data_IF_818738361618
#
_entry.id   IF_818738361618
#
_cell.length_a   1.000
_cell.length_b   1.000
_cell.length_c   1.000
_cell.angle_alpha   90.00
_cell.angle_beta   90.00
_cell.angle_gamma   90.00
#
_symmetry.space_group_name_H-M   'P 1'
#
loop_
_entity.id
_entity.type
_entity.pdbx_description
1 polymer ?
#
# COMPACT_ATOMS: atom_id res chain seq x y z
N UNK A 1 -9.24 -2.28 -13.83
CA UNK A 1 -9.97 -2.16 -12.21
C UNK A 1 -11.16 -2.54 -12.71
N UNK A 2 -11.76 -3.39 -11.51
CA UNK A 2 -13.31 -3.88 -11.24
C UNK A 2 -14.12 -3.46 -11.73
N UNK A 3 -14.30 -1.99 -11.31
CA UNK A 3 -14.93 -1.18 -11.32
C UNK A 3 -15.17 -0.53 -12.86
N UNK A 4 -14.29 -0.90 -13.87
CA UNK A 4 -14.81 -0.35 -15.49
C UNK A 4 -14.39 -1.97 -16.08
N UNK A 5 -14.72 -3.02 -15.47
CA UNK A 5 -14.95 -4.81 -15.74
C UNK A 5 -13.57 -4.57 -16.60
N UNK A 6 -12.75 -4.01 -17.07
CA UNK A 6 -11.50 -4.24 -18.10
C UNK A 6 -10.06 -3.33 -17.77
N UNK A 7 -9.46 -3.51 -18.18
CA UNK A 7 -8.32 -1.85 -19.02
C UNK A 7 -9.06 -0.49 -19.16
N UNK A 8 -8.68 0.07 -19.01
CA UNK A 8 -9.01 1.41 -19.14
C UNK A 8 -8.24 2.04 -20.44
N UNK A 9 -6.38 1.45 -20.21
CA UNK A 9 -5.92 2.36 -21.19
C UNK A 9 -5.07 1.28 -21.24
N UNK A 10 -4.10 1.27 -22.20
CA UNK A 10 -2.73 0.55 -22.99
C UNK A 10 -1.69 1.25 -23.26
N UNK A 11 -0.54 0.49 -22.91
CA UNK A 11 0.71 0.97 -23.84
C UNK A 11 0.84 0.30 -25.28
N UNK A 12 0.78 1.15 -26.20
CA UNK A 12 0.67 0.16 -27.38
C UNK A 12 2.26 -0.27 -27.52
N UNK A 13 2.14 -1.46 -28.43
CA UNK A 13 3.42 -1.74 -29.26
C UNK A 13 4.34 -1.01 -30.04
N UNK A 14 3.45 0.14 -30.63
CA UNK A 14 4.00 1.14 -31.30
C UNK A 14 3.75 2.44 -30.49
N UNK A 15 4.50 3.35 -29.75
CA UNK A 15 4.16 4.31 -29.02
C UNK A 15 5.09 3.85 -27.69
N UNK A 16 4.83 3.25 -26.80
CA UNK A 16 5.51 2.40 -25.79
C UNK A 16 6.13 3.36 -25.09
N UNK A 17 5.68 3.90 -23.54
CA UNK A 17 6.42 5.12 -22.91
C UNK A 17 6.64 4.05 -21.19
N UNK A 18 7.50 4.04 -21.24
CA UNK A 18 7.80 3.34 -19.67
C UNK A 18 7.65 4.59 -18.58
N UNK A 19 6.62 3.84 -17.79
CA UNK A 19 6.48 4.70 -16.45
C UNK A 19 4.79 5.55 -16.62
N UNK A 20 3.91 4.97 -17.58
CA UNK A 20 2.81 5.33 -18.06
C UNK A 20 2.07 4.35 -17.95
N UNK A 21 0.45 4.46 -18.10
CA UNK A 21 -0.25 3.20 -17.53
C UNK A 21 -1.00 3.68 -19.59
N UNK A 22 -0.03 4.24 -20.48
CA UNK A 22 -0.52 3.89 -21.58
C UNK A 22 -1.61 5.47 -22.20
N UNK A 23 -2.39 4.39 -23.29
CA UNK A 23 -3.10 5.78 -23.83
C UNK A 23 -4.65 4.58 -23.77
N UNK A 24 -5.60 5.84 -23.68
CA UNK A 24 -7.26 5.17 -23.06
C UNK A 24 -7.72 4.49 -24.53
N UNK A 25 -8.40 2.96 -24.07
CA UNK A 25 -8.81 2.45 -24.91
C UNK A 25 -9.98 2.85 -25.75
N UNK A 26 -10.28 2.15 -26.98
CA UNK A 26 -11.44 2.98 -27.57
C UNK A 26 -12.92 3.04 -27.05
N UNK A 27 -13.71 3.80 -27.00
CA UNK A 27 -14.32 4.16 -26.19
C UNK A 27 -14.36 4.56 -24.29
N UNK A 28 -13.22 4.63 -23.94
CA UNK A 28 -12.57 5.38 -22.89
C UNK A 28 -12.63 6.24 -23.09
N UNK A 29 -12.69 7.08 -22.16
CA UNK A 29 -12.30 8.40 -21.85
C UNK A 29 -11.84 8.85 -20.31
N UNK A 30 -10.27 9.33 -20.49
CA UNK A 30 -9.44 9.50 -19.48
C UNK A 30 -9.36 11.02 -19.11
N UNK A 31 -9.48 11.50 -18.03
CA UNK A 31 -8.74 12.91 -17.07
C UNK A 31 -8.85 13.20 -16.04
N UNK A 32 -8.18 14.13 -16.15
CA UNK A 32 -7.54 14.06 -14.34
C UNK A 32 -8.84 15.68 -13.91
N UNK A 33 -8.73 15.54 -12.70
CA UNK A 33 -9.95 16.80 -12.01
C UNK A 33 -9.17 17.99 -11.41
N UNK A 34 -9.56 18.70 -11.26
CA UNK A 34 -8.52 20.20 -10.59
C UNK A 34 -7.72 19.85 -9.29
N UNK A 35 -7.81 18.44 -8.91
CA UNK A 35 -7.03 18.10 -7.59
C UNK A 35 -6.34 16.93 -7.88
N UNK A 36 -6.07 16.70 -9.32
CA UNK A 36 -5.30 15.46 -9.82
C UNK A 36 -5.94 14.46 -9.81
N UNK A 37 -6.85 14.19 -9.29
CA UNK A 37 -7.56 12.67 -9.35
C UNK A 37 -7.76 11.84 -11.07
N UNK A 38 -7.43 11.01 -11.34
CA UNK A 38 -7.75 10.43 -12.59
C UNK A 38 -8.99 9.67 -12.38
N UNK A 39 -9.61 10.05 -13.46
CA UNK A 39 -11.22 10.43 -13.84
C UNK A 39 -11.13 9.21 -15.03
N UNK A 40 -12.53 8.28 -14.93
CA UNK A 40 -12.47 7.49 -16.15
C UNK A 40 -14.28 7.63 -16.28
N UNK A 41 -14.72 7.57 -18.00
CA UNK A 41 -15.63 7.60 -18.24
C UNK A 41 -15.77 6.47 -19.61
N UNK A 42 -16.79 6.09 -19.45
CA UNK A 42 -17.26 4.50 -19.74
C UNK A 42 -18.08 4.20 -20.11
N UNK A 43 -18.60 3.21 -20.97
CA UNK A 43 -19.52 2.30 -21.13
C UNK A 43 -19.58 1.31 -20.01
N UNK A 44 -18.06 0.55 -20.00
CA UNK A 44 -17.89 -0.68 -19.08
C UNK A 44 -17.67 0.08 -17.92
N UNK A 45 -18.05 1.28 -17.16
CA UNK A 45 -18.30 1.65 -15.77
C UNK A 45 -19.39 0.89 -15.41
N UNK A 46 -19.20 0.50 -13.90
CA UNK A 46 -20.52 -0.78 -13.41
C UNK A 46 -21.05 0.50 -12.62
N UNK A 47 -22.41 -0.07 -12.47
CA UNK A 47 -23.66 0.58 -12.19
C UNK A 47 -23.34 1.55 -10.47
N UNK A 48 -22.80 0.72 -9.67
CA UNK A 48 -22.20 0.68 -8.40
C UNK A 48 -21.88 -0.18 -7.67
N UNK A 49 -21.39 0.25 -6.39
CA UNK A 49 -21.32 -0.77 -4.88
C UNK A 49 -22.26 -1.14 -4.71
N UNK A 50 -22.40 -2.84 -4.83
CA UNK A 50 -23.88 -3.34 -4.38
C UNK A 50 -23.79 -2.76 -2.50
N UNK A 51 -25.21 -2.65 -2.16
CA UNK A 51 -25.66 -2.17 -0.93
C UNK A 51 -24.98 -1.05 -0.22
N UNK A 52 -24.04 -0.29 -1.48
CA UNK A 52 -23.34 1.25 -1.01
C UNK A 52 -23.48 2.37 -1.64
N UNK A 53 -24.67 2.91 -1.72
CA UNK A 53 -25.49 3.95 -2.34
C UNK A 53 -24.05 5.17 -2.05
N UNK A 54 -23.99 5.47 -0.88
CA UNK A 54 -23.09 6.59 -0.62
C UNK A 54 -21.75 6.45 -1.01
N UNK A 55 -21.19 5.39 -1.38
CA UNK A 55 -20.24 5.11 -1.95
C UNK A 55 -20.05 5.05 -3.01
N UNK A 56 -21.17 4.87 -3.70
CA UNK A 56 -21.59 5.04 -5.45
C UNK A 56 -21.38 6.23 -5.91
N UNK A 57 -22.22 7.25 -4.89
CA UNK A 57 -22.67 8.63 -5.04
C UNK A 57 -20.90 9.74 -5.25
N UNK A 58 -20.20 9.20 -4.31
CA UNK A 58 -19.23 9.73 -3.71
C UNK A 58 -17.87 9.10 -5.37
N UNK A 59 -18.15 7.82 -5.43
CA UNK A 59 -17.28 7.63 -6.43
C UNK A 59 -17.46 7.95 -8.03
N UNK A 60 -18.74 7.73 -8.51
CA UNK A 60 -19.63 7.96 -9.74
C UNK A 60 -20.15 8.95 -9.70
N UNK A 61 -19.71 10.48 -10.57
CA UNK A 61 -20.55 11.38 -10.43
C UNK A 61 -20.33 11.89 -11.75
N UNK A 62 -21.63 12.17 -12.04
CA UNK A 62 -21.85 12.59 -13.55
C UNK A 62 -21.70 11.82 -14.98
N UNK A 63 -21.21 10.82 -14.10
CA UNK A 63 -20.65 9.19 -15.29
C UNK A 63 -19.34 9.06 -15.02
N UNK A 64 -18.19 10.11 -14.53
CA UNK A 64 -17.52 9.74 -14.15
C UNK A 64 -17.06 8.92 -13.11
N UNK A 65 -16.40 7.61 -13.40
CA UNK A 65 -15.73 7.31 -12.02
C UNK A 65 -14.01 7.53 -11.67
N UNK A 66 -14.65 8.27 -10.39
CA UNK A 66 -13.21 8.58 -9.70
C UNK A 66 -12.78 7.65 -8.95
N UNK A 67 -11.11 7.41 -9.63
CA UNK A 67 -10.05 6.29 -9.38
C UNK A 67 -9.60 6.00 -7.98
N UNK A 68 -9.48 7.38 -7.17
CA UNK A 68 -8.70 7.71 -6.25
C UNK A 68 -7.33 7.54 -6.41
N UNK A 69 -6.56 7.25 -7.76
CA UNK A 69 -5.40 7.43 -8.27
C UNK A 69 -5.27 9.22 -8.55
N UNK A 70 -4.26 9.40 -7.76
CA UNK A 70 -3.09 10.90 -8.45
C UNK A 70 -2.62 10.28 -9.99
N UNK A 71 -3.13 11.30 -10.88
CA UNK A 71 -2.31 10.99 -11.77
C UNK A 71 -2.01 12.35 -12.49
N UNK A 72 -1.17 12.62 -13.90
CA UNK A 72 -1.44 13.52 -14.75
C UNK A 72 -1.42 13.34 -16.63
N UNK A 73 -1.71 13.81 -17.38
CA UNK A 73 -1.74 13.76 -18.60
C UNK A 73 -0.51 14.78 -19.26
N UNK A 74 0.15 13.59 -19.87
CA UNK A 74 1.38 14.30 -20.30
C UNK A 74 1.02 14.99 -22.35
N UNK A 75 2.01 15.61 -22.59
CA UNK A 75 1.73 15.88 -24.27
C UNK A 75 1.34 14.69 -25.15
N UNK A 76 1.59 13.43 -24.82
CA UNK A 76 1.15 12.87 -25.78
C UNK A 76 -0.24 11.97 -25.50
N UNK A 77 -0.75 12.60 -24.38
CA UNK A 77 -2.18 12.12 -23.81
C UNK A 77 -1.47 10.55 -23.16
N UNK A 78 -0.46 10.36 -22.69
CA UNK A 78 -0.26 9.03 -22.05
C UNK A 78 -0.28 9.50 -20.48
N UNK A 79 -0.83 8.74 -19.86
CA UNK A 79 -0.99 9.28 -17.92
C UNK A 79 0.30 8.48 -17.33
N UNK A 80 1.54 8.74 -16.91
CA UNK A 80 2.33 8.26 -16.04
C UNK A 80 1.29 7.54 -14.88
N UNK A 81 2.03 6.71 -14.55
CA UNK A 81 1.47 5.88 -13.04
C UNK A 81 1.91 6.75 -12.09
N UNK A 82 1.66 7.48 -11.64
CA UNK A 82 1.71 7.98 -10.13
C UNK A 82 1.82 6.97 -8.83
N UNK A 83 1.18 5.60 -9.04
CA UNK A 83 0.93 4.86 -7.99
C UNK A 83 0.81 5.00 -6.80
N UNK A 84 -0.50 6.51 -6.73
CA UNK A 84 -0.93 6.82 -5.56
C UNK A 84 -2.30 6.11 -5.61
N UNK A 85 -2.36 5.09 -4.93
CA UNK A 85 -4.19 3.92 -4.87
C UNK A 85 -4.40 5.25 -3.66
N UNK A 86 -5.47 5.84 -3.83
CA UNK A 86 -6.23 6.16 -2.74
C UNK A 86 -5.74 7.26 -1.46
N UNK A 87 -5.74 8.18 -1.90
CA UNK A 87 -5.30 9.45 -0.36
C UNK A 87 -6.87 10.76 -1.46
N UNK A 88 -7.64 10.12 -0.15
CA UNK A 88 -8.93 11.03 -0.01
C UNK A 88 -8.41 12.44 -0.01
N UNK A 89 -8.34 13.92 0.01
CA UNK A 89 -8.29 14.85 0.17
C UNK A 89 -8.37 15.47 1.82
N UNK A 90 -7.59 15.77 2.65
CA UNK A 90 -7.77 16.75 3.31
C UNK A 90 -6.52 17.42 4.07
N UNK A 91 -6.41 18.78 3.02
CA UNK A 91 -5.83 19.88 2.81
C UNK A 91 -4.19 19.93 4.50
N UNK A 92 -3.16 19.41 4.09
CA UNK A 92 -2.39 19.48 5.23
C UNK A 92 -2.00 18.00 5.98
N UNK A 93 -2.37 17.20 5.13
CA UNK A 93 -1.78 15.67 6.11
C UNK A 93 -1.25 14.86 4.84
N UNK A 94 0.30 14.36 4.93
CA UNK A 94 1.31 13.86 4.93
C UNK A 94 0.70 12.83 4.48
N UNK A 95 0.31 12.06 3.64
CA UNK A 95 -0.71 10.68 3.01
C UNK A 95 0.44 9.70 2.85
N UNK A 96 0.59 8.87 3.45
CA UNK A 96 1.46 7.20 3.41
C UNK A 96 1.33 6.66 1.79
N UNK A 97 2.48 6.86 0.64
CA UNK A 97 2.16 6.13 -0.31
C UNK A 97 1.98 4.85 -0.53
N UNK A 98 0.79 4.05 -0.69
CA UNK A 98 0.87 2.92 -0.86
C UNK A 98 2.22 2.21 -1.94
N UNK A 99 2.52 2.84 -2.92
CA UNK A 99 3.50 2.40 -3.48
C UNK A 99 4.74 1.98 -2.72
N UNK A 100 4.90 1.99 -1.46
CA UNK A 100 5.84 2.07 -0.82
C UNK A 100 5.49 0.45 0.37
N UNK A 101 4.49 -0.04 0.61
CA UNK A 101 4.03 -0.95 1.19
C UNK A 101 4.59 -2.06 -0.23
N UNK A 102 4.20 -2.20 -1.18
CA UNK A 102 4.82 -2.75 -2.06
C UNK A 102 6.23 -3.11 -2.75
N UNK A 103 6.96 -2.00 -1.91
CA UNK A 103 7.92 -2.09 -2.41
C UNK A 103 9.30 -2.83 -1.47
N UNK A 104 9.06 -2.80 -0.31
CA UNK A 104 9.27 -3.58 1.01
C UNK A 104 8.70 -5.22 -0.01
N UNK A 105 7.53 -5.76 0.15
CA UNK A 105 8.03 -7.12 -0.30
C UNK A 105 8.61 -7.84 -1.64
N UNK A 106 8.63 -6.52 -2.52
CA UNK A 106 9.44 -6.55 -3.55
C UNK A 106 11.23 -6.88 -3.36
N UNK A 107 11.81 -6.59 -2.32
CA UNK A 107 13.31 -6.30 -1.82
C UNK A 107 13.20 -7.36 -0.89
N UNK A 108 12.20 -8.14 -0.37
CA UNK A 108 12.61 -9.33 0.63
C UNK A 108 12.07 -10.52 0.61
N UNK A 109 12.54 -11.23 0.08
CA UNK A 109 11.31 -12.66 -0.09
C UNK A 109 10.86 -13.20 1.04
N UNK A 110 11.11 -12.85 2.51
CA UNK A 110 10.68 -12.95 3.53
C UNK A 110 9.60 -12.22 3.82
N UNK A 111 8.91 -11.48 3.12
CA UNK A 111 7.65 -10.76 3.77
C UNK A 111 7.06 -10.79 2.86
N UNK A 112 5.78 -10.75 3.44
CA UNK A 112 4.02 -11.54 2.72
C UNK A 112 3.09 -10.63 2.23
N UNK A 113 2.93 -9.52 3.71
CA UNK A 113 2.43 -7.99 3.56
C UNK A 113 2.94 -7.00 4.35
N UNK A 114 2.92 -5.86 4.28
CA UNK A 114 3.69 -4.60 5.12
C UNK A 114 2.13 -3.22 4.47
N UNK A 115 1.96 -3.03 5.44
CA UNK A 115 1.02 -2.15 6.16
C UNK A 115 1.52 -0.96 6.78
N UNK A 116 1.74 0.27 6.12
CA UNK A 116 2.05 1.58 6.78
C UNK A 116 1.20 2.70 7.07
N UNK A 117 1.69 2.76 8.75
CA UNK A 117 0.89 3.52 9.52
C UNK A 117 1.21 4.83 9.48
N UNK A 118 0.17 5.69 9.80
CA UNK A 118 1.50 7.20 9.66
C UNK A 118 -0.09 8.23 10.05
N UNK A 119 -0.92 7.76 9.76
CA UNK A 119 -2.25 9.08 9.64
C UNK A 119 -2.14 9.58 10.79
N UNK A 120 -2.37 10.68 11.03
CA UNK A 120 -2.15 11.42 12.73
C UNK A 120 -1.07 11.20 13.64
N UNK A 121 -0.35 10.43 13.11
CA UNK A 121 0.70 9.56 14.31
C UNK A 121 1.96 10.60 13.66
N UNK A 122 2.72 11.14 14.87
CA UNK A 122 4.30 11.91 14.16
C UNK A 122 5.39 11.37 13.62
N UNK A 123 5.36 9.94 13.11
CA UNK A 123 6.22 9.50 12.19
C UNK A 123 5.01 8.57 11.59
N UNK A 124 6.02 7.72 10.32
CA UNK A 124 5.24 6.60 9.59
C UNK A 124 6.37 5.80 10.19
N UNK A 125 5.14 4.50 10.39
CA UNK A 125 5.77 2.64 11.15
C UNK A 125 5.02 1.98 10.11
N UNK A 126 5.27 0.86 10.25
CA UNK A 126 4.98 -0.81 9.48
C UNK A 126 4.72 -1.90 10.15
N UNK A 127 3.41 -2.70 9.84
CA UNK A 127 3.50 -3.92 10.23
C UNK A 127 3.55 -4.44 9.17
N UNK A 128 4.08 -6.00 9.84
CA UNK A 128 5.00 -6.59 8.65
C UNK A 128 4.55 -7.80 8.84
N UNK A 129 3.76 -8.97 7.89
CA UNK A 129 3.93 -10.00 8.04
C UNK A 129 4.86 -10.88 7.22
N UNK A 130 5.20 -11.88 7.69
CA UNK A 130 6.09 -12.69 6.77
C UNK A 130 5.69 -14.37 6.25
N UNK A 131 5.88 -14.51 5.22
CA UNK A 131 5.58 -16.27 4.64
C UNK A 131 6.72 -17.24 5.17
N UNK A 132 6.12 -17.89 5.58
CA UNK A 132 6.45 -18.78 6.66
C UNK A 132 6.99 -20.03 5.96
N UNK A 133 7.38 -20.19 4.47
CA UNK A 133 7.81 -20.97 3.30
C UNK A 133 8.98 -20.26 2.87
N UNK A 134 8.38 -19.61 2.28
CA UNK A 134 9.72 -18.73 1.61
C UNK A 134 10.46 -18.55 2.90
N UNK A 135 10.20 -17.59 3.91
CA UNK A 135 11.28 -17.19 5.20
C UNK A 135 12.23 -18.60 5.93
N UNK A 136 11.60 -19.96 5.53
CA UNK A 136 12.55 -20.86 5.55
C UNK A 136 13.60 -21.43 4.37
N UNK A 137 12.71 -20.96 3.04
CA UNK A 137 14.03 -21.05 2.04
C UNK A 137 15.19 -20.12 2.18
N UNK A 138 14.55 -19.04 2.82
CA UNK A 138 15.83 -17.66 2.65
C UNK A 138 16.55 -18.30 3.84
N UNK A 139 16.12 -18.88 5.34
CA UNK A 139 16.83 -18.69 6.23
C UNK A 139 18.17 -20.13 5.61
N UNK A 140 17.02 -20.95 4.99
CA UNK A 140 18.19 -22.18 4.04
C UNK A 140 19.09 -22.04 3.39
N UNK A 141 19.15 -20.83 3.00
CA UNK A 141 19.70 -20.10 1.30
C UNK A 141 21.01 -19.19 2.29
N UNK A 142 20.83 -19.09 3.05
CA UNK A 142 21.77 -18.26 4.33
C UNK A 142 22.59 -19.72 5.74
N UNK A 143 22.49 -20.51 5.47
CA UNK A 143 22.78 -21.45 6.42
C UNK A 143 21.98 -21.92 7.29
N UNK A 144 21.06 -21.13 8.07
CA UNK A 144 20.53 -21.29 9.11
C UNK A 144 19.39 -21.63 9.15
N UNK A 145 19.18 -22.20 10.64
CA UNK A 145 18.16 -23.44 10.95
C UNK A 145 16.67 -22.71 10.90
N UNK A 146 15.74 -23.73 10.18
CA UNK A 146 14.44 -23.11 9.97
C UNK A 146 13.92 -23.06 11.06
N UNK A 147 12.57 -22.34 10.98
CA UNK A 147 11.41 -21.74 12.51
C UNK A 147 10.59 -22.88 12.25
N UNK A 148 9.96 -22.76 13.32
CA UNK A 148 8.63 -23.80 12.99
C UNK A 148 7.53 -23.52 12.77
N UNK A 149 7.42 -21.65 13.04
CA UNK A 149 6.10 -21.01 13.08
C UNK A 149 6.79 -19.42 12.72
N UNK A 150 5.58 -18.49 12.42
CA UNK A 150 5.47 -17.26 12.25
C UNK A 150 5.41 -16.43 13.67
N UNK A 151 5.48 -16.68 15.17
CA UNK A 151 5.97 -16.64 15.82
C UNK A 151 7.30 -16.78 16.42
N UNK A 152 7.92 -18.18 16.18
CA UNK A 152 9.37 -17.68 16.04
C UNK A 152 10.15 -17.21 14.80
N UNK A 153 9.80 -17.25 14.08
CA UNK A 153 9.77 -16.60 12.79
C UNK A 153 10.02 -14.99 13.01
N UNK A 154 8.97 -14.15 13.89
CA UNK A 154 8.99 -12.87 14.00
C UNK A 154 9.64 -12.33 15.18
N UNK A 155 10.49 -13.51 15.46
CA UNK A 155 11.63 -12.83 16.89
C UNK A 155 12.96 -13.47 16.64
N UNK A 156 13.25 -14.23 15.43
CA UNK A 156 14.45 -14.52 14.82
C UNK A 156 14.89 -13.38 14.27
N UNK A 157 16.31 -13.10 15.24
CA UNK A 157 17.21 -12.03 15.09
C UNK A 157 17.91 -11.85 13.16
N UNK A 158 18.17 -12.74 12.66
CA UNK A 158 18.29 -13.38 11.17
C UNK A 158 17.08 -12.52 10.41
N UNK A 159 15.97 -13.22 10.78
CA UNK A 159 15.12 -13.14 9.84
C UNK A 159 14.97 -11.19 9.94
N UNK A 160 14.07 -10.92 11.62
CA UNK A 160 14.53 -9.58 11.63
C UNK A 160 15.46 -8.11 10.48
N UNK A 161 16.99 -9.30 10.61
CA UNK A 161 17.68 -7.87 9.99
C UNK A 161 17.57 -8.12 9.01
N UNK A 162 17.07 -9.03 8.07
CA UNK A 162 16.50 -8.96 6.66
C UNK A 162 15.65 -8.36 6.30
N UNK A 163 14.04 -8.30 7.45
CA UNK A 163 13.37 -6.93 6.91
C UNK A 163 13.42 -5.69 7.39
N UNK A 164 14.77 -5.35 8.22
CA UNK A 164 15.30 -4.42 8.52
C UNK A 164 16.20 -3.74 7.00
N UNK A 165 16.76 -4.32 6.62
CA UNK A 165 17.46 -4.28 5.54
C UNK A 165 16.82 -4.04 4.29
N UNK A 166 15.38 -4.37 4.28
CA UNK A 166 14.33 -4.26 3.13
C UNK A 166 13.93 -2.73 3.41
N UNK A 167 13.49 -2.31 4.92
CA UNK A 167 13.02 -1.48 4.96
C UNK A 167 13.85 -0.10 5.09
N UNK A 168 15.20 -0.40 5.32
CA UNK A 168 15.99 0.78 5.02
C UNK A 168 16.27 0.56 3.36
N UNK A 169 16.13 0.31 2.46
CA UNK A 169 16.29 0.01 1.15
C UNK A 169 14.74 0.52 0.74
N UNK A 170 13.89 0.26 0.77
CA UNK A 170 12.56 0.94 0.55
C UNK A 170 12.60 2.70 1.24
N UNK A 171 13.33 2.88 2.49
CA UNK A 171 13.62 4.35 3.12
C UNK A 171 14.42 5.36 1.91
N UNK A 172 15.26 4.34 1.27
CA UNK A 172 16.26 5.07 0.28
C UNK A 172 15.81 5.97 -0.97
N UNK A 173 14.34 5.59 -0.80
CA UNK A 173 13.98 6.12 -1.99
C UNK A 173 12.67 7.30 -1.63
N UNK A 174 12.14 7.25 0.17
CA UNK A 174 11.53 7.82 0.84
C UNK A 174 12.28 9.47 0.98
N UNK A 175 11.46 10.57 1.06
CA UNK A 175 11.46 11.60 1.73
C UNK A 175 11.79 11.87 3.43
N UNK A 176 12.67 11.84 4.10
CA UNK A 176 12.28 12.38 5.39
C UNK A 176 11.58 11.92 5.89
N UNK A 177 10.45 12.79 5.82
CA UNK A 177 9.00 12.82 5.92
C UNK A 177 8.46 11.11 6.20
N UNK A 178 8.78 10.97 5.28
CA UNK A 178 7.96 9.28 4.53
C UNK A 178 8.47 8.41 4.69
N UNK A 179 9.55 8.21 5.36
CA UNK A 179 10.56 7.26 6.27
C UNK A 179 9.87 6.54 6.91
N UNK A 180 9.93 5.23 7.15
CA UNK A 180 9.82 4.13 7.75
C UNK A 180 10.49 4.60 9.23
N UNK A 181 10.14 4.88 10.14
CA UNK A 181 10.66 5.19 11.54
C UNK A 181 10.93 3.79 12.71
N UNK A 182 10.50 3.53 12.57
CA UNK A 182 9.92 1.96 13.38
C UNK A 182 8.79 0.75 12.54
N UNK A 183 9.11 -0.32 12.53
CA UNK A 183 8.12 -1.56 11.97
C UNK A 183 8.36 -2.27 13.38
N UNK A 184 6.58 -3.30 13.32
CA UNK A 184 7.01 -4.31 13.57
C UNK A 184 6.73 -5.61 12.99
N UNK A 185 7.29 -7.18 13.38
CA UNK A 185 6.73 -8.32 12.79
C UNK A 185 5.95 -8.90 13.54
N UNK A 186 4.77 -8.99 12.70
CA UNK A 186 3.63 -10.09 13.69
C UNK A 186 3.73 -11.16 13.36
N UNK A 187 3.24 -12.01 14.15
CA UNK A 187 3.31 -13.88 14.52
C UNK A 187 1.99 -13.93 13.14
N UNK A 188 1.25 -13.10 12.72
CA UNK A 188 0.07 -13.68 12.30
C UNK A 188 0.27 -13.89 10.25
N UNK A 189 -0.42 -14.28 9.79
CA UNK A 189 -0.69 -14.17 8.30
C UNK A 189 -1.38 -13.96 8.17
N UNK A 190 -1.38 -12.60 7.33
CA UNK A 190 -2.66 -12.00 7.03
C UNK A 190 -3.50 -12.89 5.52
N UNK A 191 -4.55 -13.39 6.01
CA UNK A 191 -5.49 -14.17 5.54
C UNK A 191 -6.74 -13.26 5.11
N UNK A 192 -7.61 -14.18 4.50
CA UNK A 192 -9.04 -14.08 3.85
C UNK A 192 -10.12 -14.11 4.86
N UNK A 193 -10.01 -15.46 5.59
CA UNK A 193 -10.45 -15.90 6.82
C UNK A 193 -10.29 -14.97 8.05
N UNK A 194 -9.66 -14.12 8.41
CA UNK A 194 -9.10 -13.63 9.17
C UNK A 194 -9.30 -11.82 9.55
N UNK A 195 -9.93 -11.92 7.90
CA UNK A 195 -10.32 -10.66 7.16
C UNK A 195 -9.28 -9.61 6.85
N UNK A 196 -7.88 -9.70 6.97
CA UNK A 196 -6.28 -8.86 6.94
C UNK A 196 -6.32 -8.53 5.30
N UNK A 197 -6.65 -9.84 4.71
CA UNK A 197 -6.83 -9.42 3.20
C UNK A 197 -8.27 -9.36 2.36
N UNK A 198 -7.71 -9.06 1.08
CA UNK A 198 -9.36 -8.87 0.27
C UNK A 198 -9.21 -10.50 -0.33
N UNK A 199 -10.31 -11.03 -1.17
CA UNK A 199 -9.65 -12.01 -1.98
C UNK A 199 -8.48 -12.20 -3.41
N UNK A 200 -8.33 -10.50 -3.63
CA UNK A 200 -7.22 -10.33 -4.73
C UNK A 200 -5.80 -10.51 -3.84
N UNK A 201 -5.81 -10.92 -2.17
CA UNK A 201 -4.73 -10.64 -1.69
C UNK A 201 -3.86 -9.48 -1.21
N UNK A 202 -4.73 -8.15 -1.47
CA UNK A 202 -4.55 -7.09 -1.10
C UNK A 202 -4.77 -6.81 0.68
N UNK A 203 -4.04 -6.25 1.38
CA UNK A 203 -3.92 -6.03 2.63
C UNK A 203 -5.35 -5.17 2.83
N UNK A 204 -5.86 -4.92 3.85
CA UNK A 204 -6.99 -4.19 3.76
C UNK A 204 -6.77 -3.50 4.97
N UNK A 205 -5.81 -2.45 4.82
CA UNK A 205 -5.36 -1.46 6.14
C UNK A 205 -6.11 -0.67 7.43
N UNK A 206 -7.74 -0.27 7.12
CA UNK A 206 -7.86 -0.50 8.26
C UNK A 206 -8.37 -1.27 9.35
N UNK A 207 -8.92 -2.88 8.63
CA UNK A 207 -8.80 -3.68 9.08
C UNK A 207 -7.41 -4.43 9.69
N UNK A 208 -6.30 -4.25 9.57
CA UNK A 208 -5.05 -4.19 9.98
C UNK A 208 -4.55 -3.34 11.08
N UNK A 209 -4.83 -2.05 10.73
CA UNK A 209 -4.71 -0.67 12.13
C UNK A 209 -5.57 -1.25 13.45
N UNK A 210 -6.87 -1.62 13.09
CA UNK A 210 -8.05 -1.97 13.85
C UNK A 210 -7.48 -3.36 14.56
N UNK A 211 -7.06 -4.62 13.80
CA UNK A 211 -6.56 -5.97 14.51
C UNK A 211 -5.12 -5.68 15.67
N UNK A 212 -4.18 -4.91 15.21
CA UNK A 212 -3.17 -4.52 15.73
C UNK A 212 -2.98 -3.41 16.67
N UNK A 213 -4.15 -2.66 16.77
CA UNK A 213 -4.40 -1.51 17.82
C UNK A 213 -3.08 -1.27 18.55
N UNK A 214 -3.69 -2.41 19.24
CA UNK A 214 -2.65 -2.45 20.91
C UNK A 214 -1.30 -2.49 20.48
N UNK A 215 -0.53 -3.23 19.61
CA UNK A 215 0.64 -3.25 19.21
C UNK A 215 0.74 -1.95 18.92
N UNK A 216 -0.30 -0.90 18.13
CA UNK A 216 0.46 0.23 17.41
C UNK A 216 0.88 1.42 18.48
N UNK A 217 -0.26 1.15 19.46
CA UNK A 217 -0.28 2.33 20.40
C UNK A 217 1.03 1.95 21.26
N UNK A 218 0.78 0.98 22.18
CA UNK A 218 1.66 0.44 23.40
C UNK A 218 3.09 0.35 22.75
N UNK A 219 3.70 0.15 21.70
CA UNK A 219 4.79 -0.81 21.38
C UNK A 219 4.95 0.04 19.95
N UNK A 220 4.85 1.03 19.19
CA UNK A 220 5.07 1.35 17.44
C UNK A 220 5.25 3.03 18.60
N UNK A 221 4.08 3.13 18.78
CA UNK A 221 3.86 4.83 19.45
C UNK A 221 3.73 5.06 20.81
N UNK A 222 4.72 4.77 21.35
CA UNK A 222 4.55 5.31 23.37
C UNK A 222 4.90 6.38 23.62
N UNK A 223 3.94 6.82 24.12
CA UNK A 223 4.17 8.67 24.66
C UNK A 223 5.55 8.36 25.79
N UNK A 224 6.46 9.45 24.87
CA UNK A 224 7.61 9.95 25.28
C UNK A 224 7.06 10.19 26.92
N UNK A 225 7.96 9.62 28.21
CA UNK A 225 7.62 10.19 29.26
C UNK A 225 8.40 11.12 29.12
N UNK A 226 7.57 12.45 29.99
CA UNK A 226 8.17 13.84 29.97
C UNK A 226 9.70 13.49 30.71
N UNK A 227 10.40 14.44 30.30
CA UNK A 227 11.77 14.49 30.98
C UNK A 227 11.58 15.04 32.28
N UNK A 228 11.70 13.99 33.11
CA UNK A 228 11.74 14.53 34.92
C UNK A 228 12.45 16.25 34.82
N UNK A 229 12.35 17.18 34.75
CA UNK A 229 12.78 18.20 34.99
C UNK A 229 12.97 17.80 36.23
N UNK A 230 15.17 18.06 36.11
CA UNK A 230 15.86 18.07 37.70
C UNK A 230 15.40 19.55 37.77
N UNK A 231 15.32 19.93 39.38
CA UNK A 231 15.26 20.48 40.01
C UNK A 231 17.12 21.09 40.53
#
# INVERSE_FOLDING_TARGET
MTETCAPSSVNPTEGYKIGTIGLPLQGVTMGVDEEGELCIKSPAVCAGYHNNPDVTKQQIVDGWLHTGDLGSIDDDASFPSSGEEGSHHHRRRKNVSPMRDGSIHHTSPVVSQCVMIGDRKPFIAAIISLDLAETNLWLESKGAEQVADLDEASKNPIVRAEVERAVNKANELASRAESIRKFEIVPDEFTEENGLVTPSMKARRQAVVEHYRTLIDKVIYVPRKPAAHAE
#
